data_IF_466943938039
#
_entry.id   IF_466943938039
#
_cell.length_a   1.000
_cell.length_b   1.000
_cell.length_c   1.000
_cell.angle_alpha   90.00
_cell.angle_beta   90.00
_cell.angle_gamma   90.00
#
_symmetry.space_group_name_H-M   'P 1'
#
loop_
_entity.id
_entity.type
_entity.pdbx_description
1 polymer ?
#
# COMPACT_ATOMS: atom_id res chain seq x y z
N UNK A 1 -8.75 -19.28 -40.36
CA UNK A 1 -10.15 -18.55 -40.72
C UNK A 1 -10.74 -19.18 -39.39
N UNK A 2 -10.05 -18.68 -38.39
CA UNK A 2 -10.32 -18.78 -37.14
C UNK A 2 -9.64 -18.19 -35.46
N UNK A 3 -9.60 -16.84 -36.31
CA UNK A 3 -9.18 -15.23 -35.53
C UNK A 3 -9.97 -13.71 -35.60
N UNK A 4 -11.13 -14.00 -36.55
CA UNK A 4 -12.13 -13.14 -36.53
C UNK A 4 -13.42 -13.04 -35.57
N UNK A 5 -13.12 -14.04 -34.19
CA UNK A 5 -14.77 -13.77 -33.55
C UNK A 5 -14.06 -13.70 -32.45
N UNK A 6 -13.37 -12.85 -31.56
CA UNK A 6 -12.79 -12.51 -30.28
C UNK A 6 -12.90 -10.74 -30.12
N UNK A 7 -12.71 -9.97 -31.49
CA UNK A 7 -12.88 -8.58 -31.47
C UNK A 7 -14.05 -7.75 -31.26
N UNK A 8 -15.59 -8.37 -30.79
CA UNK A 8 -16.88 -7.67 -30.89
C UNK A 8 -17.55 -7.70 -29.84
N UNK A 9 -17.43 -8.39 -28.64
CA UNK A 9 -17.77 -8.01 -27.58
C UNK A 9 -17.61 -7.23 -25.93
N UNK A 10 -16.82 -6.47 -26.28
CA UNK A 10 -15.66 -5.77 -25.46
C UNK A 10 -16.16 -4.06 -25.36
N UNK A 11 -17.00 -3.67 -26.36
CA UNK A 11 -17.39 -2.25 -26.66
C UNK A 11 -18.83 -2.55 -27.21
N UNK A 12 -19.99 -1.49 -26.32
CA UNK A 12 -21.03 -0.93 -26.60
C UNK A 12 -22.17 -2.00 -26.38
N UNK A 13 -22.24 -1.54 -24.56
CA UNK A 13 -23.77 -1.44 -24.37
C UNK A 13 -23.73 -0.08 -24.43
N UNK A 14 -24.36 0.46 -25.17
CA UNK A 14 -25.15 1.91 -25.27
C UNK A 14 -25.67 1.98 -23.50
N UNK A 15 -25.05 3.19 -23.02
CA UNK A 15 -25.68 3.75 -21.60
C UNK A 15 -27.30 3.66 -21.76
N UNK A 16 -28.02 3.67 -20.42
CA UNK A 16 -29.72 3.56 -21.02
C UNK A 16 -29.92 5.18 -21.08
N UNK A 17 -31.11 5.47 -21.76
CA UNK A 17 -31.52 7.16 -21.58
C UNK A 17 -31.83 7.56 -20.39
N UNK A 18 -30.81 8.09 -19.41
CA UNK A 18 -30.97 8.99 -18.53
C UNK A 18 -30.08 8.72 -17.60
N UNK A 19 -28.82 8.39 -17.70
CA UNK A 19 -27.81 8.29 -16.69
C UNK A 19 -26.47 8.90 -16.72
N UNK A 20 -26.34 10.06 -17.00
CA UNK A 20 -25.02 10.74 -16.48
C UNK A 20 -25.00 11.53 -15.56
N UNK A 21 -26.47 11.13 -14.45
CA UNK A 21 -26.21 11.61 -12.68
C UNK A 21 -25.31 10.30 -12.40
N UNK A 22 -25.83 9.08 -12.39
CA UNK A 22 -25.58 7.75 -11.93
C UNK A 22 -24.20 7.65 -11.77
N UNK A 23 -23.18 7.64 -13.44
CA UNK A 23 -21.76 7.40 -13.21
C UNK A 23 -21.14 8.53 -12.70
N UNK A 24 -21.89 9.74 -12.75
CA UNK A 24 -20.86 10.79 -11.83
C UNK A 24 -20.92 10.59 -10.64
N UNK A 25 -22.28 10.13 -10.08
CA UNK A 25 -22.24 10.13 -8.33
C UNK A 25 -21.20 8.39 -8.16
N UNK A 26 -21.24 7.80 -9.13
CA UNK A 26 -20.72 6.66 -9.33
C UNK A 26 -18.92 7.11 -9.08
N UNK A 27 -18.65 7.64 -9.38
CA UNK A 27 -17.17 8.48 -9.58
C UNK A 27 -16.82 8.99 -8.50
N UNK A 28 -17.43 9.99 -8.09
CA UNK A 28 -17.54 10.83 -7.41
C UNK A 28 -17.51 10.07 -6.08
N UNK A 29 -18.43 9.17 -5.73
CA UNK A 29 -18.24 8.19 -4.74
C UNK A 29 -17.46 7.09 -4.49
N UNK A 30 -16.47 6.38 -6.19
CA UNK A 30 -15.59 5.79 -5.94
C UNK A 30 -14.52 6.48 -5.76
N UNK A 31 -13.96 7.26 -6.21
CA UNK A 31 -12.92 8.37 -6.06
C UNK A 31 -12.24 9.02 -4.96
N UNK A 32 -13.15 9.59 -3.68
CA UNK A 32 -13.07 9.87 -2.97
C UNK A 32 -14.14 10.11 -1.92
N UNK A 33 -14.65 9.03 -0.58
CA UNK A 33 -14.58 9.75 0.82
C UNK A 33 -14.72 11.07 0.59
N UNK A 34 -13.80 11.40 0.68
CA UNK A 34 -13.25 12.94 1.11
C UNK A 34 -13.57 14.25 0.63
N UNK A 35 -14.51 13.98 -1.20
CA UNK A 35 -14.94 14.91 -1.57
C UNK A 35 -16.48 15.41 -0.46
N UNK A 36 -16.74 14.14 0.27
CA UNK A 36 -17.96 14.59 0.97
C UNK A 36 -17.83 15.86 1.87
N UNK A 37 -18.65 16.65 1.74
CA UNK A 37 -18.40 17.85 3.09
C UNK A 37 -18.68 17.17 4.30
N UNK A 38 -18.44 17.15 5.39
CA UNK A 38 -18.98 17.15 6.86
C UNK A 38 -19.90 17.67 7.06
N UNK A 39 -21.27 17.14 7.24
CA UNK A 39 -22.53 17.74 7.21
C UNK A 39 -22.87 18.55 8.59
N UNK A 40 -22.00 18.05 9.49
CA UNK A 40 -21.56 18.80 11.14
C UNK A 40 -20.39 19.04 11.62
N UNK A 41 -20.51 20.50 12.26
CA UNK A 41 -19.53 20.73 12.54
C UNK A 41 -18.42 20.32 13.37
N UNK A 42 -18.90 19.00 14.25
CA UNK A 42 -18.58 18.05 15.19
C UNK A 42 -17.45 17.21 14.41
N UNK A 43 -17.56 16.92 12.89
CA UNK A 43 -16.80 15.74 12.38
C UNK A 43 -15.16 16.89 12.07
N UNK A 44 -14.37 16.19 12.93
CA UNK A 44 -12.75 16.70 12.86
C UNK A 44 -12.29 15.78 11.98
N UNK A 45 -13.49 15.09 11.73
CA UNK A 45 -12.46 14.53 10.13
C UNK A 45 -12.44 15.41 8.78
N UNK A 46 -11.95 15.64 8.10
CA UNK A 46 -12.17 16.28 6.68
C UNK A 46 -12.13 15.09 5.96
N UNK A 47 -12.07 14.02 5.71
CA UNK A 47 -11.73 12.63 4.96
C UNK A 47 -12.78 11.59 6.08
N UNK A 48 -14.23 11.29 5.64
CA UNK A 48 -14.64 9.94 6.11
C UNK A 48 -14.24 9.15 5.55
N UNK A 49 -13.49 8.12 6.22
CA UNK A 49 -13.22 6.95 5.10
C UNK A 49 -14.74 5.69 5.29
N UNK A 50 -15.43 6.28 4.97
CA UNK A 50 -16.71 5.76 5.02
C UNK A 50 -18.23 6.67 4.69
N UNK A 51 -19.21 5.87 3.73
CA UNK A 51 -20.23 6.69 3.58
C UNK A 51 -20.75 6.59 4.93
N UNK A 52 -21.97 7.78 4.80
CA UNK A 52 -22.33 8.19 6.02
C UNK A 52 -23.40 6.97 5.89
N UNK A 53 -23.63 6.27 7.64
CA UNK A 53 -24.79 5.00 7.95
C UNK A 53 -24.13 4.07 7.77
N UNK A 54 -22.77 3.49 7.60
CA UNK A 54 -22.23 2.63 7.57
C UNK A 54 -21.62 2.56 9.31
N UNK A 55 -22.44 1.80 10.05
CA UNK A 55 -21.94 1.21 11.31
C UNK A 55 -20.71 0.27 11.29
N UNK A 56 -19.47 0.78 10.05
CA UNK A 56 -18.64 -0.45 9.37
C UNK A 56 -17.65 -0.42 10.44
N UNK A 57 -17.09 0.82 10.88
CA UNK A 57 -16.41 1.42 11.67
C UNK A 57 -16.02 0.97 13.23
N UNK A 58 -17.38 0.94 13.86
CA UNK A 58 -17.60 0.50 14.73
C UNK A 58 -17.91 -1.02 14.68
N UNK A 59 -18.54 -1.70 14.19
CA UNK A 59 -18.41 -3.51 13.71
C UNK A 59 -17.12 -3.87 12.94
N UNK A 60 -16.04 -3.26 12.33
CA UNK A 60 -15.00 -3.64 12.46
C UNK A 60 -13.51 -3.75 13.87
N UNK A 61 -13.73 -2.41 14.58
CA UNK A 61 -13.31 -2.18 15.52
C UNK A 61 -13.58 -3.55 17.05
N UNK A 62 -15.18 -3.56 16.61
CA UNK A 62 -15.91 -4.49 17.31
C UNK A 62 -14.90 -5.91 17.09
N UNK A 63 -15.05 -6.29 15.92
CA UNK A 63 -14.41 -7.48 15.01
C UNK A 63 -12.93 -8.00 15.52
N UNK A 64 -12.72 -6.57 15.45
CA UNK A 64 -10.77 -7.04 15.74
C UNK A 64 -10.70 -7.16 17.16
N UNK A 65 -10.51 -8.36 17.72
CA UNK A 65 -9.97 -8.88 18.52
C UNK A 65 -8.91 -7.80 19.30
N UNK A 66 -10.20 -6.84 20.26
CA UNK A 66 -9.47 -5.97 21.08
C UNK A 66 -8.59 -6.81 22.02
N UNK A 67 -6.94 -7.11 22.67
CA UNK A 67 -6.43 -7.56 23.72
C UNK A 67 -7.29 -7.21 24.93
N UNK A 68 -7.19 -8.40 25.11
CA UNK A 68 -7.63 -8.74 27.08
C UNK A 68 -6.85 -7.53 27.74
N UNK A 69 -5.55 -7.47 27.17
CA UNK A 69 -4.24 -6.85 28.00
C UNK A 69 -4.40 -5.28 28.22
N UNK A 70 -3.80 -5.03 29.31
CA UNK A 70 -3.39 -3.29 28.57
C UNK A 70 -2.74 -3.03 27.81
N UNK A 71 -3.25 -2.16 26.70
CA UNK A 71 -2.41 -1.61 25.26
C UNK A 71 -1.23 -1.58 25.58
N UNK A 72 -0.84 -0.60 26.66
CA UNK A 72 0.49 -0.38 26.84
C UNK A 72 1.63 -1.80 27.01
N UNK A 73 1.17 -3.02 26.96
CA UNK A 73 1.72 -4.45 27.09
C UNK A 73 1.95 -4.55 25.30
N UNK A 74 1.11 -4.40 25.07
CA UNK A 74 0.74 -5.28 24.07
C UNK A 74 1.58 -4.12 22.40
N UNK A 75 2.18 -4.49 21.58
CA UNK A 75 2.24 -3.99 20.15
C UNK A 75 1.79 -4.76 19.12
N UNK A 76 2.49 -3.25 18.07
CA UNK A 76 1.91 -3.35 16.30
C UNK A 76 3.30 -3.27 15.66
N UNK A 77 2.99 -4.20 14.67
CA UNK A 77 4.16 -4.24 13.85
C UNK A 77 3.78 -3.59 12.24
N UNK A 78 4.60 -2.80 11.80
CA UNK A 78 4.43 -1.98 10.71
C UNK A 78 5.57 -2.80 9.74
N UNK A 79 5.45 -2.88 8.34
CA UNK A 79 6.20 -3.24 7.10
C UNK A 79 6.05 -2.16 6.30
N UNK A 80 7.79 -1.44 5.69
CA UNK A 80 7.45 -0.18 4.73
C UNK A 80 7.58 -0.75 3.64
N UNK A 81 6.98 -0.24 2.45
CA UNK A 81 7.16 -0.79 1.06
C UNK A 81 8.58 0.05 0.42
N UNK A 82 7.75 -0.41 -0.74
CA UNK A 82 8.92 0.67 -1.79
C UNK A 82 9.02 1.67 -2.07
N UNK A 83 9.81 2.75 -1.97
CA UNK A 83 10.08 3.72 -1.92
C UNK A 83 10.88 3.85 -0.25
N UNK A 84 10.85 3.42 0.53
CA UNK A 84 11.76 2.96 1.72
C UNK A 84 13.36 2.86 1.29
N UNK A 85 13.56 2.28 0.67
CA UNK A 85 14.97 1.78 0.73
C UNK A 85 15.90 3.32 0.72
N UNK A 86 17.03 2.61 0.86
CA UNK A 86 18.72 3.27 0.32
C UNK A 86 19.54 2.73 0.63
N UNK A 87 20.51 3.40 0.35
CA UNK A 87 21.93 2.66 -0.23
C UNK A 87 22.62 2.76 1.29
N UNK A 88 23.21 1.60 1.69
CA UNK A 88 23.65 1.38 3.01
C UNK A 88 22.65 1.11 3.85
N UNK A 89 21.43 0.82 3.04
CA UNK A 89 20.56 -0.36 4.25
C UNK A 89 20.73 -1.87 4.22
N UNK A 90 21.04 -2.19 5.63
CA UNK A 90 21.69 -3.38 6.07
C UNK A 90 23.08 -3.61 6.58
N UNK A 91 23.61 -2.71 6.55
CA UNK A 91 24.97 -2.13 7.52
C UNK A 91 25.04 -2.70 8.70
N UNK A 92 23.92 -2.34 9.83
CA UNK A 92 23.95 -2.86 10.84
C UNK A 92 23.72 -4.05 11.20
N UNK A 93 22.75 -4.59 10.47
CA UNK A 93 22.10 -5.99 10.04
C UNK A 93 23.11 -7.12 9.98
N UNK A 94 24.08 -6.73 9.17
CA UNK A 94 25.34 -8.14 9.19
C UNK A 94 25.93 -8.49 10.31
N UNK A 95 26.04 -7.71 11.35
CA UNK A 95 26.19 -8.27 12.69
C UNK A 95 25.85 -9.10 13.48
N UNK A 96 24.49 -9.27 13.76
CA UNK A 96 23.31 -9.99 13.81
C UNK A 96 23.26 -11.86 12.51
N UNK A 97 23.72 -12.91 13.33
CA UNK A 97 24.12 -13.75 12.74
C UNK A 97 22.37 -14.39 12.00
N UNK A 98 21.33 -14.33 12.61
CA UNK A 98 19.91 -15.02 11.73
C UNK A 98 19.97 -13.83 10.57
N UNK A 99 20.15 -12.47 10.57
CA UNK A 99 19.60 -11.65 9.85
C UNK A 99 20.90 -11.67 8.59
N UNK A 100 22.43 -12.30 9.00
CA UNK A 100 23.05 -12.26 7.78
C UNK A 100 22.73 -13.92 7.18
N UNK A 101 22.60 -14.86 7.97
CA UNK A 101 22.17 -16.06 6.91
C UNK A 101 20.73 -15.89 6.12
N UNK A 102 20.16 -14.86 6.63
CA UNK A 102 18.45 -14.74 5.49
C UNK A 102 19.14 -13.97 4.37
N UNK A 103 19.95 -12.79 4.39
CA UNK A 103 20.42 -12.16 3.47
C UNK A 103 21.19 -13.15 2.50
N UNK A 104 21.74 -14.58 3.02
CA UNK A 104 22.52 -15.22 2.23
C UNK A 104 21.80 -16.07 1.42
N UNK A 105 20.85 -16.62 2.31
CA UNK A 105 19.52 -17.30 1.48
C UNK A 105 18.61 -16.72 0.94
N UNK A 106 18.67 -15.55 0.96
CA UNK A 106 17.85 -14.38 -0.24
C UNK A 106 18.70 -14.44 -1.27
N UNK A 107 19.69 -13.96 -1.40
CA UNK A 107 20.80 -14.19 -2.20
C UNK A 107 20.95 -15.27 -3.48
N UNK A 108 20.71 -16.69 -2.17
CA UNK A 108 20.68 -17.73 -3.16
C UNK A 108 19.31 -17.70 -3.84
N UNK A 109 18.29 -18.06 -3.33
CA UNK A 109 16.74 -17.98 -3.94
C UNK A 109 16.56 -16.57 -5.30
N UNK A 110 17.02 -15.78 -4.86
CA UNK A 110 17.15 -14.36 -6.04
C UNK A 110 18.24 -14.77 -7.78
N UNK A 111 18.96 -15.36 -6.82
CA UNK A 111 20.34 -15.91 -7.81
C UNK A 111 21.23 -14.45 -8.09
N UNK A 112 21.02 -13.52 -7.11
CA UNK A 112 21.75 -11.99 -7.26
C UNK A 112 21.98 -11.83 -5.50
N UNK A 113 23.54 -11.04 -5.53
CA UNK A 113 23.47 -10.73 -3.89
C UNK A 113 22.92 -9.68 -3.68
N UNK A 114 21.96 -9.91 -2.40
CA UNK A 114 20.75 -9.12 -2.40
C UNK A 114 21.05 -7.55 -1.30
N UNK A 115 22.61 -8.61 -0.56
CA UNK A 115 23.70 -7.38 0.28
C UNK A 115 23.92 -6.77 0.20
N UNK A 116 24.70 -7.03 -1.17
CA UNK A 116 25.26 -6.49 -2.09
C UNK A 116 24.56 -5.34 -2.70
N UNK A 117 23.48 -5.39 -3.03
CA UNK A 117 22.87 -4.27 -3.35
C UNK A 117 22.49 -3.35 -2.56
N UNK A 118 21.96 -3.37 -1.18
CA UNK A 118 21.61 -2.97 0.03
C UNK A 118 22.90 -2.00 0.31
N UNK A 119 23.70 -2.84 0.22
CA UNK A 119 24.85 -1.73 0.76
C UNK A 119 25.72 -1.11 0.10
N UNK A 120 26.00 -1.58 -1.31
CA UNK A 120 26.83 -0.52 -2.23
C UNK A 120 25.87 -0.02 -3.27
N UNK A 121 24.70 -0.51 -3.64
CA UNK A 121 23.81 0.28 -4.46
C UNK A 121 24.21 -0.40 -6.28
N UNK A 122 24.30 0.25 -6.79
CA UNK A 122 24.19 1.44 -7.43
C UNK A 122 22.31 2.13 -7.07
N UNK A 123 22.36 3.06 -6.98
CA UNK A 123 21.05 3.35 -5.88
C UNK A 123 19.85 3.41 -7.58
N UNK A 124 20.31 3.30 -8.76
CA UNK A 124 18.97 3.34 -9.95
C UNK A 124 18.80 1.68 -9.82
N UNK A 125 20.06 0.87 -9.41
CA UNK A 125 20.04 -0.31 -9.34
C UNK A 125 18.61 -0.89 -8.24
N UNK A 126 18.72 -0.21 -7.02
CA UNK A 126 18.21 -0.72 -6.35
C UNK A 126 16.82 0.19 -6.26
N UNK A 127 16.81 1.15 -6.65
CA UNK A 127 15.38 1.86 -7.12
C UNK A 127 14.69 1.07 -8.19
N UNK A 128 15.28 0.26 -8.93
CA UNK A 128 14.48 -0.45 -10.20
C UNK A 128 13.38 -1.60 -9.03
N UNK A 129 12.36 -1.30 -9.62
CA UNK A 129 11.05 -2.43 -8.97
C UNK A 129 11.62 -3.83 -8.99
N UNK A 130 11.84 -4.60 -9.68
CA UNK A 130 12.43 -5.85 -9.92
C UNK A 130 13.96 -5.83 -8.36
N UNK A 131 14.44 -5.43 -8.40
CA UNK A 131 15.62 -5.29 -7.10
C UNK A 131 15.55 -4.38 -5.99
N UNK A 132 14.29 -3.78 -5.79
CA UNK A 132 13.79 -3.11 -4.77
C UNK A 132 12.69 -3.53 -3.94
N UNK A 133 11.66 -4.50 -4.14
CA UNK A 133 10.93 -5.42 -3.31
C UNK A 133 11.52 -6.12 -2.76
N UNK A 134 12.20 -6.90 -3.59
CA UNK A 134 13.01 -8.44 -2.47
C UNK A 134 14.11 -7.43 -1.57
N UNK A 135 14.86 -6.39 -2.05
CA UNK A 135 15.81 -5.97 -0.88
C UNK A 135 14.79 -5.57 0.11
N UNK A 136 14.16 -4.52 0.10
CA UNK A 136 13.50 -4.15 1.29
C UNK A 136 12.50 -5.12 2.46
N UNK A 137 11.77 -5.87 1.27
CA UNK A 137 11.49 -7.53 2.43
C UNK A 137 12.61 -7.80 2.82
N UNK A 138 13.64 -8.50 2.66
CA UNK A 138 14.75 -8.85 3.52
C UNK A 138 15.17 -7.98 4.13
N UNK A 139 15.62 -7.01 3.69
CA UNK A 139 15.78 -5.84 5.21
C UNK A 139 15.13 -5.72 6.02
N UNK A 140 13.26 -6.07 5.83
CA UNK A 140 12.72 -5.44 6.84
C UNK A 140 12.44 -6.63 7.63
N UNK A 141 12.58 -7.93 7.30
CA UNK A 141 12.55 -9.46 7.98
C UNK A 141 14.06 -9.61 8.72
N UNK A 142 15.06 -8.83 8.11
CA UNK A 142 16.43 -9.06 8.73
C UNK A 142 16.60 -8.06 9.68
N UNK A 143 15.57 -6.62 9.68
CA UNK A 143 15.38 -5.62 10.80
C UNK A 143 14.26 -6.10 12.32
N UNK A 144 13.57 -7.19 11.49
CA UNK A 144 12.82 -8.17 12.86
C UNK A 144 13.44 -8.61 13.85
N UNK A 145 14.69 -9.40 13.37
CA UNK A 145 15.41 -10.28 13.91
C UNK A 145 16.11 -9.28 14.88
N UNK A 146 16.63 -7.97 14.35
CA UNK A 146 17.32 -7.26 15.62
C UNK A 146 16.01 -6.58 16.73
N UNK A 147 14.98 -6.43 16.34
CA UNK A 147 14.12 -6.35 17.31
C UNK A 147 13.76 -7.53 18.02
N UNK A 148 13.58 -8.15 17.61
CA UNK A 148 13.82 -9.68 18.58
C UNK A 148 14.79 -9.68 19.34
N UNK A 149 15.92 -9.28 19.33
CA UNK A 149 17.48 -9.36 20.35
C UNK A 149 17.04 -8.32 21.17
N UNK A 150 16.89 -6.92 20.63
CA UNK A 150 16.79 -5.94 21.59
C UNK A 150 15.23 -5.83 22.17
N UNK A 151 14.55 -6.17 22.13
CA UNK A 151 13.01 -6.55 22.26
C UNK A 151 12.16 -7.56 22.43
N UNK A 152 12.58 -8.55 22.88
CA UNK A 152 11.66 -9.81 22.52
C UNK A 152 9.94 -9.58 22.66
N UNK A 153 10.10 -8.91 23.67
CA UNK A 153 8.42 -8.93 24.14
C UNK A 153 7.54 -8.07 23.28
N UNK A 154 8.21 -6.91 22.56
CA UNK A 154 7.87 -6.43 21.28
C UNK A 154 6.91 -7.68 19.81
N UNK A 155 7.95 -8.55 19.56
CA UNK A 155 7.05 -9.45 18.82
C UNK A 155 6.10 -10.43 19.76
N UNK A 156 6.64 -10.92 21.05
CA UNK A 156 5.71 -11.93 21.67
C UNK A 156 4.54 -11.38 21.95
N UNK A 157 4.38 -9.89 22.64
CA UNK A 157 3.11 -9.32 22.67
C UNK A 157 2.43 -8.66 21.47
N UNK A 158 3.04 -9.08 20.32
CA UNK A 158 2.49 -8.35 18.79
C UNK A 158 1.00 -9.04 18.39
N UNK A 159 -0.14 -8.49 18.65
CA UNK A 159 -1.31 -8.75 18.51
C UNK A 159 -2.06 -8.54 16.63
N UNK A 160 -1.40 -7.51 16.10
CA UNK A 160 -1.67 -6.82 14.96
C UNK A 160 -0.46 -6.32 14.38
N UNK A 161 -0.53 -6.78 13.05
CA UNK A 161 0.55 -6.37 11.99
C UNK A 161 -0.10 -5.27 10.76
N UNK A 162 0.36 -4.71 9.93
CA UNK A 162 0.14 -4.00 8.64
C UNK A 162 1.55 -4.00 7.82
N UNK A 163 1.30 -3.80 6.27
CA UNK A 163 2.48 -3.56 5.65
C UNK A 163 1.99 -2.66 4.58
N UNK A 164 2.71 -1.58 3.72
CA UNK A 164 2.47 -0.74 3.17
C UNK A 164 2.83 -1.35 1.63
N UNK A 165 1.59 -1.80 0.65
CA UNK A 165 1.95 -2.45 -0.75
C UNK A 165 3.01 -3.76 -0.43
N UNK A 166 4.07 -3.24 -0.99
CA UNK A 166 5.06 -4.86 -0.67
C UNK A 166 5.12 -5.04 1.02
N UNK A 167 5.38 -4.09 1.90
CA UNK A 167 5.16 -4.55 3.16
C UNK A 167 3.96 -5.22 3.38
N UNK A 168 2.89 -5.50 3.28
CA UNK A 168 1.98 -6.59 3.24
C UNK A 168 1.79 -7.62 3.44
N UNK A 169 2.93 -7.97 2.14
CA UNK A 169 3.36 -9.65 2.05
C UNK A 169 4.45 -9.93 3.03
N UNK A 170 5.70 -9.04 3.67
CA UNK A 170 6.27 -8.98 4.63
C UNK A 170 5.59 -8.99 5.70
N UNK A 171 4.58 -8.48 6.24
CA UNK A 171 3.90 -8.78 7.57
C UNK A 171 2.74 -10.13 7.10
N UNK A 172 2.33 -10.77 6.11
CA UNK A 172 2.27 -11.92 6.28
C UNK A 172 2.96 -13.02 6.32
N UNK A 173 4.61 -12.90 6.07
CA UNK A 173 5.42 -13.75 6.44
C UNK A 173 5.61 -13.81 7.57
N UNK A 174 5.96 -12.69 8.10
CA UNK A 174 5.99 -11.98 10.05
C UNK A 174 4.55 -12.76 10.82
N UNK A 175 3.55 -13.06 9.91
CA UNK A 175 2.74 -13.81 10.53
C UNK A 175 2.25 -14.88 10.39
N UNK A 176 3.37 -15.57 10.10
CA UNK A 176 3.21 -17.11 9.61
C UNK A 176 2.13 -17.58 8.95
N UNK A 177 1.85 -16.66 8.01
CA UNK A 177 0.93 -17.29 6.93
C UNK A 177 1.68 -17.64 5.73
N UNK A 178 2.85 -16.50 5.27
CA UNK A 178 3.61 -17.58 4.02
C UNK A 178 5.04 -17.82 4.51
N UNK A 179 5.51 -18.99 4.11
CA UNK A 179 6.85 -19.58 4.39
C UNK A 179 8.27 -18.31 3.69
N UNK A 180 8.78 -18.04 4.37
CA UNK A 180 10.24 -17.06 3.74
C UNK A 180 10.69 -17.32 2.04
N UNK A 181 10.77 -18.06 2.06
CA UNK A 181 11.22 -18.79 1.01
C UNK A 181 10.41 -18.71 -0.46
N UNK A 182 9.09 -19.07 0.08
CA UNK A 182 7.84 -18.77 -0.78
C UNK A 182 7.57 -17.74 -1.14
N UNK A 183 7.80 -16.58 -0.36
CA UNK A 183 6.91 -15.05 0.07
C UNK A 183 8.34 -14.46 -0.56
N UNK A 184 9.25 -14.80 -1.06
CA UNK A 184 10.34 -14.43 -1.25
C UNK A 184 10.11 -14.44 -2.68
N UNK A 185 10.23 -15.95 -3.55
CA UNK A 185 10.04 -15.98 -4.32
C UNK A 185 8.55 -15.23 -5.64
N UNK A 186 7.38 -15.23 -4.33
CA UNK A 186 6.25 -14.33 -4.21
C UNK A 186 6.38 -13.08 -4.76
N UNK A 187 7.54 -12.67 -4.02
CA UNK A 187 7.70 -11.23 -4.35
C UNK A 187 8.74 -10.76 -5.49
N UNK A 188 9.77 -11.52 -5.75
CA UNK A 188 10.76 -12.12 -7.30
C UNK A 188 9.41 -11.75 -8.26
N UNK A 189 8.20 -12.54 -8.86
CA UNK A 189 7.72 -12.38 -9.35
C UNK A 189 7.01 -11.44 -9.24
N UNK A 190 6.19 -11.21 -8.32
CA UNK A 190 5.63 -9.19 -8.40
C UNK A 190 6.15 -8.63 -9.04
N UNK A 191 7.53 -8.55 -8.42
CA UNK A 191 8.55 -7.01 -8.65
C UNK A 191 8.97 -7.02 -10.45
N UNK A 192 8.90 -8.46 -10.67
CA UNK A 192 9.07 -8.49 -12.07
C UNK A 192 8.40 -8.34 -12.87
N UNK A 193 6.74 -8.68 -12.94
CA UNK A 193 6.02 -8.40 -13.46
C UNK A 193 5.70 -6.95 -13.74
N UNK A 194 5.36 -6.61 -12.29
CA UNK A 194 5.03 -4.91 -12.04
C UNK A 194 6.36 -4.06 -12.52
N UNK A 195 7.52 -4.14 -12.59
CA UNK A 195 8.60 -3.83 -13.85
C UNK A 195 8.25 -3.66 -15.08
N UNK A 196 7.62 -5.06 -15.85
CA UNK A 196 7.32 -5.29 -17.33
C UNK A 196 6.06 -4.52 -17.61
N UNK A 197 4.86 -3.89 -16.56
CA UNK A 197 4.23 -3.48 -16.67
C UNK A 197 4.24 -2.59 -16.91
N UNK A 198 5.49 -1.53 -15.68
CA UNK A 198 5.50 -0.11 -15.77
C UNK A 198 6.48 0.22 -17.56
N UNK A 199 6.95 -0.67 -17.53
CA UNK A 199 8.18 -0.90 -18.88
C UNK A 199 7.24 -0.23 -20.44
N UNK A 200 6.02 -0.88 -19.96
CA UNK A 200 5.13 -1.30 -21.33
C UNK A 200 4.16 0.26 -21.22
N UNK A 201 4.15 0.55 -20.00
CA UNK A 201 3.09 1.80 -19.87
C UNK A 201 3.52 3.08 -19.14
N UNK A 202 3.79 3.94 -20.13
CA UNK A 202 4.18 5.54 -19.52
C UNK A 202 3.57 5.73 -18.33
N UNK A 203 3.96 6.10 -17.20
CA UNK A 203 3.36 6.32 -15.99
C UNK A 203 3.60 6.41 -15.07
N UNK A 204 3.74 6.99 -13.71
CA UNK A 204 4.15 7.45 -12.95
C UNK A 204 3.13 7.32 -11.61
N UNK A 205 3.71 8.19 -10.68
CA UNK A 205 3.19 8.96 -9.11
C UNK A 205 3.41 10.04 -8.75
N UNK A 206 2.36 10.97 -8.06
CA UNK A 206 2.65 11.97 -7.34
C UNK A 206 1.66 11.81 -6.20
N UNK A 207 2.53 12.71 -4.81
CA UNK A 207 1.55 12.83 -4.04
C UNK A 207 1.48 14.22 -4.28
N UNK A 208 -0.14 14.25 -3.75
CA UNK A 208 -1.34 15.71 -3.81
C UNK A 208 -1.57 15.74 -2.15
N UNK A 209 -1.22 16.76 -1.81
CA UNK A 209 -1.38 17.26 -0.57
C UNK A 209 -2.50 18.81 -1.25
N UNK A 210 -3.69 18.13 -0.26
CA UNK A 210 -5.35 18.84 -0.87
C UNK A 210 -5.42 19.64 0.72
N UNK A 211 -7.17 20.46 0.66
CA UNK A 211 -7.31 20.87 1.44
C UNK A 211 -9.18 20.76 1.44
N UNK A 212 -9.79 20.81 2.77
CA UNK A 212 -11.48 20.37 2.39
C UNK A 212 -11.78 20.73 1.47
N UNK A 213 -12.23 21.77 0.82
CA UNK A 213 -12.56 21.86 -0.23
C UNK A 213 -11.83 21.55 -1.84
N UNK A 214 -10.94 20.99 -1.59
CA UNK A 214 -10.16 20.51 -3.12
C UNK A 214 -11.06 18.96 -3.17
N UNK A 215 -11.08 19.30 -4.87
CA UNK A 215 -11.72 17.88 -5.23
C UNK A 215 -10.27 17.20 -6.41
N UNK A 216 -9.61 16.83 -5.69
CA UNK A 216 -9.12 15.34 -6.32
C UNK A 216 -9.30 14.54 -7.14
N UNK A 217 -10.49 13.87 -6.90
CA UNK A 217 -11.38 13.05 -7.65
C UNK A 217 -12.02 13.50 -8.96
N UNK A 218 -12.20 15.00 -9.20
CA UNK A 218 -12.55 15.80 -10.29
C UNK A 218 -11.28 15.96 -11.41
N UNK A 219 -10.17 16.29 -10.55
CA UNK A 219 -9.01 16.59 -10.87
C UNK A 219 -8.39 15.55 -11.82
N UNK A 220 -8.62 14.19 -10.94
CA UNK A 220 -8.21 13.16 -11.70
C UNK A 220 -9.33 12.69 -12.70
N UNK A 221 -10.30 12.70 -12.96
CA UNK A 221 -11.49 12.52 -14.01
C UNK A 221 -11.04 13.56 -15.23
N UNK A 222 -10.68 15.04 -14.55
CA UNK A 222 -10.71 15.87 -15.82
C UNK A 222 -9.04 15.36 -16.45
N UNK A 223 -8.09 15.32 -15.77
CA UNK A 223 -6.97 14.58 -16.28
C UNK A 223 -7.23 13.30 -17.27
N UNK A 224 -7.95 12.16 -16.79
CA UNK A 224 -8.23 11.33 -18.26
C UNK A 224 -8.65 12.39 -19.32
N UNK A 225 -10.23 12.72 -19.34
CA UNK A 225 -10.74 13.90 -20.03
C UNK A 225 -9.55 14.17 -20.90
N UNK A 226 -8.68 15.24 -20.20
CA UNK A 226 -7.59 15.99 -20.80
C UNK A 226 -7.16 15.02 -22.43
N UNK A 227 -6.25 14.11 -21.38
CA UNK A 227 -5.28 13.17 -21.93
C UNK A 227 -5.99 12.41 -23.22
N UNK A 228 -7.79 11.63 -23.24
CA UNK A 228 -8.55 11.50 -23.91
C UNK A 228 -8.64 12.25 -25.19
N UNK A 229 -9.44 13.46 -24.90
CA UNK A 229 -9.23 14.75 -26.11
C UNK A 229 -8.08 14.49 -26.99
N UNK A 230 -6.77 14.61 -26.44
CA UNK A 230 -5.24 14.19 -27.25
C UNK A 230 -4.43 13.55 -27.61
N UNK A 231 -5.82 12.28 -27.66
CA UNK A 231 -5.17 10.90 -28.29
C UNK A 231 -4.80 9.97 -27.41
N UNK A 232 -4.88 9.99 -26.42
CA UNK A 232 -3.26 9.27 -25.84
C UNK A 232 -4.15 7.92 -25.57
N UNK A 233 -3.52 7.14 -25.74
CA UNK A 233 -4.17 5.51 -25.62
C UNK A 233 -4.16 5.02 -23.87
N UNK A 234 -5.66 4.49 -23.76
CA UNK A 234 -5.91 3.97 -22.69
C UNK A 234 -5.10 4.76 -21.62
N UNK A 235 -5.68 5.99 -21.47
CA UNK A 235 -4.63 7.41 -20.05
C UNK A 235 -5.79 6.73 -18.55
N UNK A 236 -4.60 6.86 -17.72
CA UNK A 236 -5.05 6.65 -16.65
C UNK A 236 -4.82 7.83 -15.97
N UNK A 237 -5.74 7.95 -14.78
CA UNK A 237 -5.41 8.95 -13.66
C UNK A 237 -6.49 8.70 -12.22
N UNK A 238 -6.08 8.28 -10.83
CA UNK A 238 -6.58 8.03 -10.00
C UNK A 238 -5.76 7.54 -8.84
N UNK A 239 -6.91 7.32 -7.66
CA UNK A 239 -6.06 7.47 -6.23
C UNK A 239 -5.43 6.26 -6.41
N UNK A 240 -4.36 5.85 -5.91
CA UNK A 240 -3.18 5.46 -5.49
C UNK A 240 -3.15 4.69 -4.20
N UNK A 241 -2.96 5.83 -3.38
CA UNK A 241 -3.17 5.37 -1.89
C UNK A 241 -3.44 6.98 -1.19
N UNK A 242 -4.39 6.05 -0.35
CA UNK A 242 -5.16 6.94 0.88
C UNK A 242 -4.20 7.13 2.20
N UNK A 243 -3.33 8.19 2.21
CA UNK A 243 -2.12 8.04 3.45
C UNK A 243 -2.62 8.38 4.48
N UNK A 244 -2.77 9.85 4.40
CA UNK A 244 -3.47 10.23 5.76
C UNK A 244 -4.80 11.75 5.37
N UNK A 245 -5.01 12.02 6.32
CA UNK A 245 -5.82 13.49 5.85
C UNK A 245 -5.54 14.71 5.12
N UNK A 246 -5.58 14.76 4.26
CA UNK A 246 -5.29 16.28 2.61
C UNK A 246 -4.21 15.66 2.77
N UNK A 247 -3.67 14.02 2.78
CA UNK A 247 -2.72 13.36 1.55
C UNK A 247 -2.90 11.98 0.74
N UNK A 248 -2.76 12.21 -0.62
CA UNK A 248 -2.97 10.72 -1.24
C UNK A 248 -1.98 11.07 -2.22
N UNK A 249 -1.60 9.70 -2.89
CA UNK A 249 -0.94 9.58 -3.77
C UNK A 249 -1.73 8.84 -5.33
N UNK A 250 -1.86 9.61 -5.95
CA UNK A 250 -2.25 9.28 -8.00
C UNK A 250 -1.52 8.94 -8.20
N UNK A 251 -1.98 7.68 -9.30
CA UNK A 251 -1.53 6.97 -10.31
C UNK A 251 -1.96 7.16 -11.47
N UNK A 252 -1.15 7.65 -12.75
CA UNK A 252 -1.21 8.01 -13.59
C UNK A 252 -0.78 7.92 -14.91
N UNK A 253 -0.85 7.61 -16.35
CA UNK A 253 -0.25 8.13 -17.20
C UNK A 253 0.65 9.14 -17.14
N UNK A 254 1.94 9.48 -17.68
CA UNK A 254 2.56 10.72 -17.75
C UNK A 254 2.05 11.80 -18.19
N UNK A 255 1.26 11.83 -18.72
CA UNK A 255 0.28 12.93 -19.73
C UNK A 255 -0.83 13.81 -18.66
N UNK A 256 -1.28 12.87 -17.75
CA UNK A 256 -2.64 12.82 -16.85
C UNK A 256 -1.68 13.43 -15.44
N UNK A 257 -0.48 13.44 -15.25
CA UNK A 257 0.34 13.83 -13.79
C UNK A 257 0.69 14.89 -14.23
N UNK A 258 0.89 15.59 -15.89
CA UNK A 258 1.35 16.51 -16.02
C UNK A 258 0.52 17.62 -15.99
N UNK A 259 -0.56 17.32 -16.24
CA UNK A 259 -2.36 17.95 -16.24
C UNK A 259 -2.31 18.09 -14.74
N UNK A 260 -2.09 17.07 -14.12
CA UNK A 260 -2.63 17.59 -12.65
C UNK A 260 -1.46 18.68 -11.95
N UNK A 261 0.14 18.63 -12.42
CA UNK A 261 0.92 19.35 -12.22
C UNK A 261 0.58 21.12 -12.50
N UNK A 262 0.02 21.33 -13.45
CA UNK A 262 -0.20 21.96 -14.69
C UNK A 262 -1.85 22.93 -13.60
N UNK A 263 -2.60 22.10 -13.94
CA UNK A 263 -3.77 22.36 -13.54
C UNK A 263 -4.21 22.64 -12.10
N UNK A 264 -3.24 22.09 -10.69
CA UNK A 264 -3.54 21.93 -9.55
C UNK A 264 -4.37 22.94 -8.80
N UNK A 265 -4.16 24.16 -9.21
CA UNK A 265 -4.95 25.04 -8.31
C UNK A 265 -6.57 25.76 -8.92
N UNK A 266 -6.59 24.69 -10.02
CA UNK A 266 -7.98 25.20 -10.71
C UNK A 266 -8.76 24.17 -9.81
N UNK A 267 -8.16 22.97 -9.49
CA UNK A 267 -8.69 22.11 -8.56
C UNK A 267 -8.88 22.12 -6.53
N UNK A 268 -8.35 22.97 -6.37
CA UNK A 268 -7.75 23.79 -4.97
C UNK A 268 -6.71 22.56 -4.37
N UNK A 269 -5.74 21.62 -5.01
CA UNK A 269 -4.69 21.26 -5.27
C UNK A 269 -3.62 22.11 -3.93
N UNK A 270 -3.31 22.05 -2.70
CA UNK A 270 -2.04 22.67 -2.18
C UNK A 270 -0.61 22.46 -2.65
N UNK A 271 -0.75 21.40 -3.32
CA UNK A 271 0.85 21.40 -4.41
C UNK A 271 0.63 19.36 -4.67
N UNK A 272 1.48 19.41 -5.56
CA UNK A 272 1.61 17.84 -6.16
C UNK A 272 3.26 18.09 -6.92
N UNK A 273 3.12 16.59 -6.24
CA UNK A 273 4.65 16.36 -6.27
C UNK A 273 5.08 14.59 -7.02
N UNK A 274 5.56 14.52 -8.03
CA UNK A 274 6.21 13.29 -8.20
C UNK A 274 6.65 12.87 -7.70
N UNK A 275 6.71 11.12 -7.58
CA UNK A 275 7.04 10.36 -7.22
C UNK A 275 8.13 9.97 -7.44
N UNK A 276 9.45 9.26 -6.66
CA UNK A 276 10.65 8.55 -8.15
C UNK A 276 10.74 7.36 -7.60
N UNK A 277 9.39 6.63 -8.70
CA UNK A 277 9.18 5.16 -9.22
C UNK A 277 8.74 5.20 -10.66
N UNK A 278 9.02 3.74 -10.95
CA UNK A 278 9.00 3.66 -12.36
C UNK A 278 7.92 3.58 -13.39
N UNK A 279 6.66 3.37 -12.05
CA UNK A 279 5.43 2.95 -12.71
C UNK A 279 4.37 3.36 -12.10
N UNK A 280 2.94 3.47 -12.77
CA UNK A 280 1.84 4.12 -12.06
C UNK A 280 0.91 2.89 -11.15
N UNK A 281 1.84 2.22 -9.85
CA UNK A 281 1.13 1.33 -9.24
C UNK A 281 0.30 1.19 -8.89
N UNK A 282 -0.83 0.37 -7.96
CA UNK A 282 -1.81 0.57 -7.82
C UNK A 282 -2.72 0.90 -8.58
N UNK A 283 -2.88 0.71 -9.99
CA UNK A 283 -3.99 1.35 -10.89
C UNK A 283 -4.00 0.27 -12.03
N UNK A 284 -4.97 0.47 -13.04
CA UNK A 284 -5.15 -0.53 -14.35
C UNK A 284 -4.30 -0.71 -14.82
N UNK A 285 -2.85 0.23 -15.11
CA UNK A 285 -1.84 -0.08 -15.53
C UNK A 285 -0.87 -1.39 -15.72
N UNK A 286 -1.28 -1.62 -14.19
CA UNK A 286 -0.76 -2.34 -13.33
C UNK A 286 -1.20 -3.80 -14.00
N UNK A 287 -2.49 -4.14 -14.46
CA UNK A 287 -3.09 -5.13 -14.54
C UNK A 287 -2.62 -6.42 -15.16
N UNK A 288 -1.46 -6.21 -15.82
CA UNK A 288 -0.86 -7.36 -16.79
C UNK A 288 0.41 -8.13 -15.29
N UNK A 289 0.29 -7.01 -14.59
CA UNK A 289 1.07 -8.26 -13.47
C UNK A 289 0.21 -9.23 -12.70
N UNK A 290 -1.30 -9.22 -12.37
CA UNK A 290 -1.89 -9.58 -11.57
C UNK A 290 -2.11 -11.27 -11.85
N UNK A 291 -2.34 -11.77 -13.38
CA UNK A 291 -2.40 -12.99 -13.46
C UNK A 291 -1.17 -13.82 -12.81
N UNK A 292 0.17 -13.01 -13.83
CA UNK A 292 1.49 -13.99 -13.00
C UNK A 292 1.76 -13.96 -11.37
N UNK A 293 1.20 -12.68 -11.21
CA UNK A 293 1.24 -12.73 -9.57
C UNK A 293 0.32 -13.77 -8.51
N UNK A 294 -0.85 -13.86 -9.49
CA UNK A 294 -2.17 -14.92 -8.81
C UNK A 294 -1.76 -16.39 -9.07
N UNK A 295 -0.98 -16.76 -10.52
CA UNK A 295 -0.21 -17.60 -10.66
C UNK A 295 1.01 -18.66 -9.51
N UNK A 296 1.69 -17.45 -9.11
CA UNK A 296 2.75 -17.64 -8.20
C UNK A 296 2.06 -17.98 -6.80
N UNK A 297 0.83 -16.97 -6.40
CA UNK A 297 0.33 -16.71 -5.25
C UNK A 297 -0.02 -18.69 -5.21
N UNK A 298 -1.11 -19.31 -6.12
CA UNK A 298 -1.44 -20.31 -6.18
C UNK A 298 -0.67 -21.44 -5.90
N UNK A 299 0.56 -21.31 -6.01
CA UNK A 299 1.21 -22.47 -5.92
C UNK A 299 2.17 -22.41 -4.34
N UNK A 300 1.54 -21.50 -3.62
CA UNK A 300 2.00 -21.39 -2.34
C UNK A 300 1.07 -21.67 -1.46
N UNK A 301 1.49 -21.88 -0.14
CA UNK A 301 1.21 -23.11 1.24
C UNK A 301 0.85 -22.37 1.77
N UNK A 302 -0.44 -21.46 2.01
CA UNK A 302 -0.98 -20.35 2.96
C UNK A 302 -1.54 -21.03 3.43
N UNK A 303 -1.16 -20.60 5.15
CA UNK A 303 -1.43 -20.96 6.55
C UNK A 303 -2.48 -19.09 6.96
N UNK A 304 -3.76 -20.25 8.07
CA UNK A 304 -4.04 -18.77 8.20
C UNK A 304 -3.12 -17.91 9.46
N UNK A 305 -3.01 -16.85 9.22
CA UNK A 305 -2.39 -15.88 9.69
C UNK A 305 -2.25 -15.99 11.92
N UNK A 306 -1.40 -16.28 12.28
CA UNK A 306 -0.73 -16.14 14.03
C UNK A 306 -1.38 -15.29 14.41
N UNK A 307 -1.14 -14.24 13.97
CA UNK A 307 -1.07 -12.39 14.21
C UNK A 307 -2.21 -11.66 13.22
N UNK A 308 -2.74 -11.36 13.41
CA UNK A 308 -3.92 -9.84 12.78
C UNK A 308 -2.88 -9.13 11.65
N UNK A 309 -3.07 -9.59 10.51
CA UNK A 309 -2.94 -8.80 9.28
C UNK A 309 -3.96 -7.72 8.35
N UNK A 310 -3.78 -6.89 8.67
CA UNK A 310 -4.57 -5.86 7.71
C UNK A 310 -4.38 -5.73 6.25
N UNK A 311 -5.49 -6.22 5.27
CA UNK A 311 -5.16 -5.67 3.66
C UNK A 311 -5.20 -4.46 3.52
N UNK A 312 -4.35 -4.30 2.60
CA UNK A 312 -4.30 -2.73 1.74
C UNK A 312 -5.43 -2.28 0.88
N UNK A 313 -6.48 -3.60 0.40
CA UNK A 313 -7.20 -2.95 0.06
C UNK A 313 -8.80 -2.49 0.39
N UNK A 314 -8.35 -3.08 1.84
CA UNK A 314 -10.29 -2.34 2.38
C UNK A 314 -9.55 -1.77 3.40
N UNK A 315 -8.32 -2.18 3.91
CA UNK A 315 -8.21 -1.64 5.57
C UNK A 315 -8.50 -3.00 6.80
N UNK A 316 -9.01 -3.89 6.43
CA UNK A 316 -9.90 -5.25 7.09
C UNK A 316 -8.70 -5.86 7.67
N UNK A 317 -8.55 -6.65 8.64
CA UNK A 317 -7.81 -7.93 8.64
C UNK A 317 -8.56 -9.21 7.86
N UNK A 318 -7.28 -9.77 7.19
CA UNK A 318 -7.68 -11.07 6.98
C UNK A 318 -8.42 -11.96 7.78
N UNK A 319 -9.18 -13.28 7.25
CA UNK A 319 -9.89 -13.58 7.73
C UNK A 319 -9.65 -15.36 7.96
N UNK A 320 -8.45 -15.49 6.80
CA UNK A 320 -7.64 -17.07 6.50
C UNK A 320 -7.03 -16.96 5.64
N UNK A 321 -6.54 -17.86 5.29
CA UNK A 321 -5.66 -17.98 3.89
C UNK A 321 -6.79 -17.80 2.97
N UNK A 322 -7.54 -18.46 2.85
CA UNK A 322 -8.63 -18.05 1.71
C UNK A 322 -9.14 -16.67 1.43
N UNK A 323 -8.87 -16.15 2.16
CA UNK A 323 -9.38 -14.50 2.36
C UNK A 323 -7.87 -13.65 1.95
N UNK A 324 -6.64 -14.25 2.31
CA UNK A 324 -5.71 -13.91 1.40
C UNK A 324 -5.48 -14.11 -0.13
N UNK A 325 -5.71 -15.31 -0.30
CA UNK A 325 -5.81 -15.88 -1.68
C UNK A 325 -6.31 -15.00 -2.91
N UNK A 326 -7.86 -14.75 -2.06
CA UNK A 326 -8.80 -13.97 -3.28
C UNK A 326 -8.19 -12.43 -2.79
N UNK A 327 -7.83 -11.83 -2.07
CA UNK A 327 -7.45 -10.33 -1.57
C UNK A 327 -6.64 -9.63 -2.14
N UNK A 328 -5.19 -10.73 -1.95
CA UNK A 328 -3.90 -10.27 -1.75
C UNK A 328 -3.75 -10.10 -3.78
N UNK A 329 -4.11 -10.35 -4.47
CA UNK A 329 -3.73 -10.23 -6.35
C UNK A 329 -4.48 -8.66 -6.54
N UNK A 330 -5.51 -8.78 -5.95
CA UNK A 330 -6.85 -7.06 -6.13
C UNK A 330 -5.73 -6.06 -5.69
N UNK A 331 -4.61 -6.06 -4.77
CA UNK A 331 -4.06 -5.19 -4.80
C UNK A 331 -3.21 -4.11 -5.51
N UNK A 332 -2.58 -5.45 -6.15
CA UNK A 332 -2.05 -4.67 -7.50
C UNK A 332 -2.12 -3.69 -8.19
N UNK A 333 -3.53 -3.79 -8.59
CA UNK A 333 -4.69 -2.58 -9.42
C UNK A 333 -5.44 -2.03 -8.25
N UNK A 334 -5.74 -2.19 -7.24
CA UNK A 334 -6.13 -1.31 -6.13
C UNK A 334 -5.53 0.16 -5.45
N UNK A 335 -6.34 0.36 -4.90
CA UNK A 335 -5.82 1.47 -3.49
C UNK A 335 -5.36 1.01 -2.78
N UNK A 336 -4.18 1.51 -2.01
CA UNK A 336 -3.87 0.78 -0.42
C UNK A 336 -4.68 1.67 0.35
N UNK A 337 -5.14 1.67 0.71
CA UNK A 337 -6.29 2.27 1.94
C UNK A 337 -5.26 2.20 3.09
N UNK A 338 -4.25 3.24 3.20
CA UNK A 338 -3.51 3.24 4.49
C UNK A 338 -4.07 3.47 5.59
N UNK A 339 -4.56 4.84 4.72
CA UNK A 339 -5.13 5.66 6.28
C UNK A 339 -6.36 4.82 7.52
N UNK A 340 -6.80 4.28 6.21
CA UNK A 340 -8.39 3.38 6.81
C UNK A 340 -7.71 2.37 7.77
N UNK A 341 -6.56 1.84 7.22
CA UNK A 341 -5.72 0.69 8.31
C UNK A 341 -4.97 1.19 9.54
N UNK A 342 -4.76 2.59 9.53
CA UNK A 342 -4.68 2.83 10.88
C UNK A 342 -5.69 3.22 11.43
N UNK A 343 -6.52 3.42 10.81
CA UNK A 343 -8.00 4.27 11.89
C UNK A 343 -8.71 2.83 12.80
N UNK A 344 -8.27 1.61 11.82
CA UNK A 344 -8.75 0.39 12.46
C UNK A 344 -7.62 -0.15 13.41
N UNK A 345 -6.67 0.09 13.37
CA UNK A 345 -5.60 -0.70 14.30
C UNK A 345 -5.28 0.65 15.69
N UNK A 346 -5.56 1.52 15.43
CA UNK A 346 -5.14 2.58 16.37
C UNK A 346 -6.49 3.46 17.29
N UNK A 347 -7.73 3.23 16.53
CA UNK A 347 -9.29 3.44 17.26
C UNK A 347 -9.37 3.02 18.53
N UNK A 348 -9.59 3.75 19.20
CA UNK A 348 -9.69 3.31 20.97
C UNK A 348 -10.62 4.43 21.69
N UNK A 349 -11.29 4.45 22.30
CA UNK A 349 -12.36 5.16 22.70
C UNK A 349 -11.47 6.42 24.25
N UNK A 350 -11.54 7.68 24.13
CA UNK A 350 -11.26 8.05 24.94
C UNK A 350 -10.53 7.97 26.13
N UNK A 351 -9.37 8.91 26.24
CA UNK A 351 -8.98 8.04 27.44
C UNK A 351 -7.95 6.75 27.87
N UNK A 352 -8.21 6.03 26.75
CA UNK A 352 -7.59 4.66 26.21
C UNK A 352 -6.14 4.77 26.33
N UNK A 353 -5.21 4.32 26.44
CA UNK A 353 -3.85 4.10 26.02
C UNK A 353 -3.61 2.92 25.14
N UNK A 354 -2.52 3.58 24.26
CA UNK A 354 -2.44 3.17 23.30
C UNK A 354 -1.02 2.18 22.72
N UNK A 355 -1.14 1.24 22.00
CA UNK A 355 0.01 0.23 21.80
C UNK A 355 1.41 0.74 21.97
N UNK A 356 2.07 -0.05 21.72
CA UNK A 356 3.63 0.22 21.27
C UNK A 356 3.56 -0.57 19.58
N UNK A 357 4.20 0.59 18.93
CA UNK A 357 4.20 0.54 17.32
C UNK A 357 5.72 0.48 16.72
N UNK A 358 6.47 -0.46 16.25
CA UNK A 358 7.22 -0.46 15.68
C UNK A 358 7.33 -0.44 14.17
N UNK A 359 7.74 0.22 13.33
CA UNK A 359 8.00 0.68 12.31
C UNK A 359 9.16 -0.63 12.14
N UNK A 360 9.42 -1.66 10.84
CA UNK A 360 10.44 -2.43 11.04
C UNK A 360 11.07 -2.49 9.69
N UNK A 361 12.02 -2.18 9.58
CA UNK A 361 12.39 -2.07 7.96
C UNK A 361 13.43 -0.41 7.48
N UNK A 362 13.35 -0.48 6.36
CA UNK A 362 14.22 1.34 6.13
C UNK A 362 13.32 2.22 5.91
N UNK A 363 13.70 3.45 6.27
CA UNK A 363 12.84 4.43 6.76
C UNK A 363 12.39 4.51 7.61
N UNK A 364 11.54 5.60 7.65
CA UNK A 364 10.56 5.93 9.23
C UNK A 364 9.08 6.45 8.31
N UNK A 365 8.89 6.22 7.11
CA UNK A 365 7.62 6.69 6.16
C UNK A 365 6.45 6.13 7.58
N UNK A 366 6.07 5.26 7.85
CA UNK A 366 5.02 5.19 8.24
C UNK A 366 5.03 5.74 9.53
N UNK A 367 5.84 5.69 10.42
CA UNK A 367 5.11 6.72 11.76
C UNK A 367 5.28 7.80 11.19
N UNK A 368 5.90 8.60 10.21
CA UNK A 368 5.74 10.01 9.86
C UNK A 368 4.33 9.77 9.77
N UNK A 369 3.75 9.07 8.87
CA UNK A 369 2.16 9.28 8.66
C UNK A 369 1.13 8.72 9.59
N UNK A 370 1.12 7.77 10.48
CA UNK A 370 1.08 7.52 11.55
C UNK A 370 0.95 8.78 12.69
N UNK A 371 1.82 9.69 12.32
CA UNK A 371 1.65 10.99 13.82
C UNK A 371 0.49 12.16 12.86
N UNK A 372 0.25 11.98 11.16
CA UNK A 372 -0.63 12.67 10.54
C UNK A 372 -2.03 11.76 11.16
N UNK A 373 -2.53 10.85 10.88
CA UNK A 373 -3.67 10.21 11.39
C UNK A 373 -3.79 9.94 12.87
N UNK A 374 -2.96 10.09 13.58
CA UNK A 374 -3.11 9.74 15.36
C UNK A 374 -1.63 9.90 16.03
N UNK A 375 -1.54 11.44 16.62
CA UNK A 375 -0.42 11.98 17.17
C UNK A 375 0.16 11.19 18.39
N UNK A 376 -1.25 11.30 19.24
CA UNK A 376 -1.20 10.49 20.58
C UNK A 376 -0.61 9.12 20.25
N UNK A 377 -0.85 8.10 19.46
CA UNK A 377 -0.71 6.22 18.72
C UNK A 377 0.74 7.14 18.41
N UNK A 378 1.20 7.59 17.87
CA UNK A 378 2.96 8.10 16.97
C UNK A 378 3.61 8.07 18.16
N UNK A 379 3.31 9.06 19.41
CA UNK A 379 3.88 9.09 20.68
C UNK A 379 4.61 7.56 21.00
N UNK A 380 3.93 6.66 21.18
CA UNK A 380 4.66 5.31 21.46
C UNK A 380 5.00 4.77 20.21
N UNK A 381 5.46 5.28 19.50
CA UNK A 381 6.31 4.61 18.13
C UNK A 381 7.71 4.61 17.64
N UNK A 382 8.43 3.46 17.29
CA UNK A 382 9.68 2.85 17.29
C UNK A 382 10.18 2.63 15.63
N UNK A 383 11.62 3.33 15.35
CA UNK A 383 11.84 2.81 14.12
C UNK A 383 12.59 2.35 13.95
N UNK A 384 12.82 0.54 13.61
CA UNK A 384 13.94 -0.25 13.48
C UNK A 384 14.35 -0.37 12.18
N UNK A 385 15.43 0.39 12.17
CA UNK A 385 15.75 0.39 10.91
C UNK A 385 17.04 -0.70 10.72
N UNK A 386 17.03 -0.70 9.76
CA UNK A 386 18.46 -1.82 9.26
C UNK A 386 19.85 -1.23 8.95
#
# INVERSE_FOLDING_TARGET
MLLRRFSRRLFCTKPPPGGSSNVQELLDNAATFEDITPKTPDDEWATLPYPEGTSYRQSQAAKSRKPKKDPRKTSIILFPGQGAQFVGMGKDLVKIPSAKDMFSLASEILKFDVLKVCLEGPVAKLNSTRYCQPAVLVASLAALEKLKEERPAAIDECYATAGFSLGEITALIFAGSIPFDQGLRLVQVRAEAMQLASDAAAGGMATVLYGPDSKVGQACLRAKEWCIERGVENPECLVANYLYPHCKVVAGSEEALKFLETSAKEFGLRRVKRLPVSGAFHSSLMEAAVLPFRRALDKIELSDPLISVHSNVDGKRYRGAEHVRKQLPKQIVRPVRWEQTLHILYERAQGTYFPRTFEVGPGRALTTILKQVNAKAADHAFNISP
#
